data_IF_877740386569
#
_entry.id   IF_877740386569
#
_cell.length_a   1.000
_cell.length_b   1.000
_cell.length_c   1.000
_cell.angle_alpha   90.00
_cell.angle_beta   90.00
_cell.angle_gamma   90.00
#
_symmetry.space_group_name_H-M   'P 1'
#
loop_
_entity.id
_entity.type
_entity.pdbx_description
1 polymer ?
#
# COMPACT_ATOMS: atom_id res chain seq x y z
N UNK A 1 -3.77 10.78 -0.31
CA UNK A 1 -3.05 10.48 -0.97
C UNK A 1 -2.24 12.24 -1.55
N UNK A 2 -3.17 13.01 -1.08
CA UNK A 2 -2.24 14.63 -1.00
C UNK A 2 -1.36 14.69 -0.19
N UNK A 3 -1.06 13.83 0.64
CA UNK A 3 -0.11 13.67 1.58
C UNK A 3 0.77 12.21 1.34
N UNK A 4 0.93 11.49 0.20
CA UNK A 4 1.87 11.37 -0.21
C UNK A 4 3.13 12.14 -0.93
N UNK A 5 4.23 11.23 -0.49
CA UNK A 5 5.43 11.88 -1.51
C UNK A 5 6.22 10.98 -1.65
N UNK A 6 7.40 11.48 -2.84
CA UNK A 6 8.26 10.73 -3.37
C UNK A 6 9.33 9.77 -2.56
N UNK A 7 9.05 8.64 -2.74
CA UNK A 7 9.83 7.62 -2.27
C UNK A 7 8.76 7.23 -0.80
N UNK A 8 7.13 7.07 -0.96
CA UNK A 8 6.36 6.49 0.47
C UNK A 8 7.09 5.11 -0.39
N UNK A 9 6.58 4.55 0.41
CA UNK A 9 5.93 2.54 0.14
C UNK A 9 4.35 2.66 -0.03
N UNK A 10 3.78 1.82 -1.06
CA UNK A 10 2.60 1.55 -0.78
C UNK A 10 2.30 -0.15 -1.01
N UNK A 11 1.10 -0.42 -0.60
CA UNK A 11 0.88 -1.92 -1.20
C UNK A 11 -0.31 -1.85 -2.35
N UNK A 12 -0.25 -2.88 -2.97
CA UNK A 12 -0.81 -2.87 -4.40
C UNK A 12 -2.27 -4.08 -3.97
N UNK A 13 -3.33 -3.76 -3.43
CA UNK A 13 -4.14 -4.48 -3.16
C UNK A 13 -5.08 -5.01 -4.11
N UNK A 14 -5.30 -6.22 -4.49
CA UNK A 14 -6.14 -6.70 -5.05
C UNK A 14 -7.49 -6.74 -4.62
N UNK A 15 -8.69 -5.84 -5.61
CA UNK A 15 -10.46 -6.18 -4.02
C UNK A 15 -11.14 -6.82 -5.12
N UNK A 16 -11.16 -7.09 -6.11
CA UNK A 16 -12.51 -7.40 -6.80
C UNK A 16 -11.89 -9.10 -7.19
N UNK A 17 -11.32 -10.21 -7.55
CA UNK A 17 -11.44 -11.63 -7.64
C UNK A 17 -10.48 -11.75 -6.45
N UNK A 18 -9.37 -11.29 -5.91
CA UNK A 18 -8.56 -12.51 -4.70
C UNK A 18 -8.54 -11.48 -4.02
N UNK A 19 -8.84 -11.08 -2.58
CA UNK A 19 -8.73 -10.32 -1.80
C UNK A 19 -7.49 -10.37 -1.06
N UNK A 20 -6.53 -9.57 -1.46
CA UNK A 20 -5.09 -9.98 -1.35
C UNK A 20 -3.93 -8.80 -1.59
N UNK A 21 -2.84 -8.80 -0.54
CA UNK A 21 -1.83 -7.88 -1.14
C UNK A 21 -0.93 -8.52 -1.98
N UNK A 22 -0.80 -8.44 -3.14
CA UNK A 22 0.41 -9.09 -4.42
C UNK A 22 1.66 -8.12 -4.43
N UNK A 23 1.56 -7.17 -4.17
CA UNK A 23 2.82 -6.62 -4.41
C UNK A 23 3.44 -4.87 -3.72
N UNK A 24 4.61 -4.60 -3.59
CA UNK A 24 4.96 -3.63 -3.06
C UNK A 24 5.25 -2.26 -4.24
N UNK A 25 4.34 -1.09 -4.03
CA UNK A 25 5.47 -0.05 -4.95
C UNK A 25 6.13 1.17 -4.06
N UNK A 26 6.00 1.86 -4.87
CA UNK A 26 6.22 3.49 -4.91
C UNK A 26 6.25 4.26 -5.07
N UNK A 27 5.60 5.87 -4.64
CA UNK A 27 5.39 6.26 -5.17
C UNK A 27 6.30 7.23 -5.41
N UNK A 28 6.34 7.82 -6.98
CA UNK A 28 7.44 7.97 -7.69
C UNK A 28 7.08 9.72 -8.48
N UNK A 29 5.63 10.56 -8.23
CA UNK A 29 5.50 11.71 -8.51
C UNK A 29 4.43 12.23 -7.25
N UNK A 30 4.42 13.27 -6.97
CA UNK A 30 3.76 13.68 -5.98
C UNK A 30 2.17 14.09 -7.12
N UNK A 31 1.11 14.38 -6.17
CA UNK A 31 -0.64 14.39 -6.80
C UNK A 31 -0.44 15.10 -7.48
N UNK A 32 -1.09 15.22 -8.44
CA UNK A 32 -1.92 15.19 -9.69
C UNK A 32 -2.70 15.56 -10.31
N UNK A 33 -3.80 16.61 -10.66
CA UNK A 33 -4.96 16.28 -11.45
C UNK A 33 -5.24 15.62 -12.23
N UNK A 34 -6.26 14.51 -12.13
CA UNK A 34 -6.81 13.25 -12.89
C UNK A 34 -6.86 13.98 -14.73
N UNK A 35 -5.77 13.60 -15.61
CA UNK A 35 -6.15 14.32 -16.79
C UNK A 35 -8.01 13.38 -17.52
N UNK A 36 -8.10 12.11 -16.93
CA UNK A 36 -9.61 11.72 -17.73
C UNK A 36 -10.65 12.05 -16.88
N UNK A 37 -10.55 13.15 -15.21
CA UNK A 37 -11.49 13.47 -15.15
C UNK A 37 -12.45 14.62 -15.06
N UNK A 38 -13.56 15.19 -16.15
CA UNK A 38 -14.08 16.31 -16.90
C UNK A 38 -14.49 17.42 -14.97
N UNK A 39 -14.51 16.64 -14.20
CA UNK A 39 -15.20 16.98 -13.36
C UNK A 39 -14.08 18.41 -12.26
N UNK A 40 -12.73 18.04 -12.52
CA UNK A 40 -11.33 18.42 -11.62
C UNK A 40 -11.82 18.13 -9.96
N UNK A 41 -12.09 16.81 -9.81
CA UNK A 41 -12.38 16.34 -8.13
C UNK A 41 -11.46 14.91 -8.02
N UNK A 42 -10.63 14.29 -9.55
CA UNK A 42 -10.14 12.95 -8.76
C UNK A 42 -8.73 13.73 -9.01
N UNK A 43 -7.74 13.60 -7.99
CA UNK A 43 -6.47 13.28 -7.78
C UNK A 43 -5.90 11.99 -8.38
N UNK A 44 -4.85 11.90 -9.05
CA UNK A 44 -3.79 10.69 -8.93
C UNK A 44 -2.34 11.01 -8.55
N UNK A 45 -1.55 9.91 -8.52
CA UNK A 45 -0.79 9.77 -7.86
C UNK A 45 0.51 8.67 -8.97
N UNK A 46 1.52 9.10 -9.10
CA UNK A 46 2.53 7.90 -9.90
C UNK A 46 2.93 7.40 -8.72
N UNK A 47 3.00 6.17 -9.08
CA UNK A 47 3.42 4.89 -8.38
C UNK A 47 4.05 3.72 -9.16
N UNK A 48 5.30 2.93 -9.15
CA UNK A 48 5.90 2.53 -9.98
C UNK A 48 5.88 0.91 -9.14
N UNK A 49 6.15 -0.27 -9.25
CA UNK A 49 5.93 -1.30 -8.79
C UNK A 49 7.60 -1.41 -8.62
N UNK A 50 8.12 -2.19 -7.21
CA UNK A 50 9.26 -2.05 -6.69
C UNK A 50 9.47 -3.96 -6.29
N UNK A 51 8.96 -4.30 -5.70
CA UNK A 51 8.56 -6.04 -5.92
C UNK A 51 7.57 -6.47 -5.93
N UNK A 52 7.54 -7.88 -6.20
CA UNK A 52 5.97 -8.59 -5.69
C UNK A 52 6.42 -9.08 -4.49
N UNK A 53 4.81 -9.78 -4.18
CA UNK A 53 5.34 -10.39 -2.79
C UNK A 53 5.20 -11.88 -2.98
N UNK A 54 6.50 -12.66 -2.37
CA UNK A 54 6.65 -14.15 -3.17
C UNK A 54 5.18 -14.69 -2.49
N UNK A 55 4.35 -14.45 -1.17
CA UNK A 55 3.62 -15.22 -1.29
C UNK A 55 2.05 -13.71 -0.66
N UNK A 56 1.19 -13.75 -1.26
CA UNK A 56 -0.17 -12.81 -1.16
C UNK A 56 -0.16 -13.12 0.04
N UNK A 57 -0.86 -11.86 0.53
CA UNK A 57 -1.30 -11.73 1.83
C UNK A 57 -2.56 -11.27 1.90
N UNK A 58 -3.83 -12.42 2.20
CA UNK A 58 -5.10 -12.57 1.92
C UNK A 58 -5.77 -11.47 3.20
N UNK A 59 -6.56 -10.70 3.09
CA UNK A 59 -7.62 -10.14 4.10
C UNK A 59 -8.03 -11.00 4.83
N UNK A 60 -8.35 -12.80 4.47
CA UNK A 60 -8.48 -13.63 6.00
C UNK A 60 -7.45 -13.93 6.45
N UNK A 61 -5.86 -13.24 6.33
CA UNK A 61 -4.56 -13.35 7.09
C UNK A 61 -4.83 -12.04 7.27
N UNK A 62 -5.12 -11.04 7.21
CA UNK A 62 -5.57 -9.97 7.66
C UNK A 62 -5.86 -9.99 8.85
N UNK A 63 -6.94 -10.06 8.65
CA UNK A 63 -8.19 -10.39 9.59
C UNK A 63 -7.65 -11.22 11.04
N UNK A 64 -7.14 -12.39 10.37
CA UNK A 64 -7.08 -13.23 11.87
C UNK A 64 -5.24 -13.27 12.56
N UNK A 65 -4.62 -11.82 12.07
CA UNK A 65 -3.44 -11.24 12.49
C UNK A 65 -4.05 -10.18 13.32
N UNK A 66 -3.78 -10.46 15.01
CA UNK A 66 -4.30 -9.91 16.01
C UNK A 66 -3.00 -8.62 15.72
N UNK A 67 -2.21 -8.54 15.39
CA UNK A 67 -1.27 -7.26 15.39
C UNK A 67 -1.68 -6.45 14.05
N UNK A 68 -2.79 -7.04 13.24
CA UNK A 68 -3.22 -5.84 12.26
C UNK A 68 -4.45 -5.52 12.47
N UNK A 69 -5.04 -5.59 13.66
CA UNK A 69 -6.26 -5.63 13.83
C UNK A 69 -6.98 -4.38 13.48
N UNK A 70 -5.81 -3.28 13.97
CA UNK A 70 -6.15 -1.54 13.76
C UNK A 70 -5.91 -1.12 12.51
N UNK A 71 -5.68 -1.64 11.65
CA UNK A 71 -5.78 -2.04 10.18
C UNK A 71 -6.92 -1.28 9.52
N UNK A 72 -6.77 0.13 8.89
CA UNK A 72 -8.44 0.41 8.23
C UNK A 72 -8.95 -0.44 7.36
N UNK A 73 -8.39 -1.02 6.97
CA UNK A 73 -8.30 -2.58 5.99
C UNK A 73 -9.71 -3.43 6.23
N UNK A 74 -9.34 -4.00 7.60
CA UNK A 74 -10.32 -4.42 8.41
C UNK A 74 -11.71 -4.22 8.89
N UNK A 75 -11.65 -2.79 8.97
CA UNK A 75 -12.56 -2.10 9.40
C UNK A 75 -13.67 -1.53 7.92
N UNK A 76 -12.94 -1.28 6.96
CA UNK A 76 -13.58 -0.51 5.76
C UNK A 76 -13.77 -2.06 4.87
N UNK A 77 -14.85 -1.69 4.46
CA UNK A 77 -15.30 -3.18 3.02
C UNK A 77 -14.56 -2.39 1.81
N UNK A 78 -14.49 -0.90 1.64
CA UNK A 78 -14.51 -0.68 0.11
C UNK A 78 -13.60 0.74 0.25
N UNK A 79 -12.51 0.21 0.62
CA UNK A 79 -11.11 1.21 0.99
C UNK A 79 -10.75 1.29 -0.56
N UNK A 80 -10.39 2.10 -1.08
CA UNK A 80 -9.71 2.53 -2.48
C UNK A 80 -8.25 3.02 -2.17
N UNK A 81 -7.90 3.94 -0.84
CA UNK A 81 -6.46 4.70 -0.17
C UNK A 81 -6.72 4.51 1.26
N UNK A 82 -5.62 3.47 1.58
CA UNK A 82 -5.90 3.81 3.34
C UNK A 82 -4.23 4.34 3.80
N UNK A 83 -4.16 4.84 4.84
CA UNK A 83 -2.69 5.21 5.51
C UNK A 83 -2.70 4.41 6.10
N UNK A 84 -1.44 3.31 5.80
CA UNK A 84 -0.93 2.60 6.57
C UNK A 84 0.13 2.87 7.59
N UNK A 85 0.73 2.22 8.24
CA UNK A 85 2.09 2.54 9.59
C UNK A 85 3.12 2.04 9.30
N UNK A 86 4.29 2.61 9.38
CA UNK A 86 5.59 2.21 9.16
C UNK A 86 5.81 1.05 9.38
N UNK A 87 5.35 0.52 10.81
CA UNK A 87 5.28 -0.37 11.67
C UNK A 87 4.26 -1.74 10.88
N UNK A 88 3.53 -1.69 10.57
CA UNK A 88 2.65 -2.40 9.54
C UNK A 88 3.66 -2.67 8.41
N UNK A 89 3.64 -1.55 7.64
CA UNK A 89 4.47 -2.13 6.70
C UNK A 89 5.81 -3.04 6.86
N UNK A 90 6.62 -2.50 7.83
CA UNK A 90 7.92 -3.15 7.96
C UNK A 90 7.44 -4.42 8.66
N UNK A 91 6.06 -4.95 9.19
CA UNK A 91 5.85 -6.36 9.18
C UNK A 91 5.62 -7.33 8.06
N UNK A 92 4.83 -6.00 6.66
CA UNK A 92 4.14 -7.21 5.65
C UNK A 92 5.39 -7.40 4.73
N UNK A 93 6.75 -6.79 5.10
CA UNK A 93 7.90 -7.27 4.40
C UNK A 93 8.75 -8.37 5.47
N UNK A 94 8.60 -8.37 7.02
CA UNK A 94 9.41 -9.44 7.20
C UNK A 94 8.55 -10.90 6.88
N UNK A 95 7.22 -10.90 6.92
CA UNK A 95 5.97 -12.09 7.12
C UNK A 95 5.92 -12.32 5.91
N UNK A 96 5.78 -11.73 4.57
CA UNK A 96 6.03 -11.89 3.35
C UNK A 96 7.30 -12.19 3.27
N UNK A 97 7.45 -13.49 2.86
CA UNK A 97 9.25 -13.88 2.51
C UNK A 97 9.77 -13.19 1.14
N UNK A 98 9.43 -11.79 1.30
CA UNK A 98 10.55 -11.11 0.49
C UNK A 98 11.71 -11.38 0.62
N UNK A 99 12.65 -12.03 -0.16
CA UNK A 99 14.09 -11.79 -0.06
C UNK A 99 14.49 -10.07 -0.56
N UNK A 100 13.95 -9.02 0.34
CA UNK A 100 15.10 -7.95 0.22
C UNK A 100 14.69 -7.35 0.40
N UNK A 101 14.56 -7.00 1.74
CA UNK A 101 14.83 -5.80 2.61
C UNK A 101 15.33 -6.04 4.15
N UNK A 102 16.17 -6.80 4.32
CA UNK A 102 17.68 -7.20 4.99
C UNK A 102 17.96 -6.36 5.51
N UNK A 103 18.46 -4.99 4.44
CA UNK A 103 18.70 -3.70 5.26
C UNK A 103 17.68 -2.64 5.86
N UNK A 104 18.36 -3.27 7.37
CA UNK A 104 17.42 -2.03 8.27
C UNK A 104 17.96 -1.13 7.87
N UNK A 105 18.80 -0.56 7.29
CA UNK A 105 19.57 1.04 6.96
C UNK A 105 18.03 1.56 5.93
N UNK A 106 17.32 0.88 4.81
CA UNK A 106 16.58 1.81 4.19
C UNK A 106 15.01 1.69 4.79
N UNK A 107 14.81 0.90 5.82
CA UNK A 107 13.49 1.27 6.44
C UNK A 107 13.14 2.39 7.32
N UNK A 108 13.95 3.52 7.53
CA UNK A 108 14.22 4.23 8.46
C UNK A 108 14.88 5.44 8.13
N UNK A 109 13.63 6.62 6.86
CA UNK A 109 13.99 7.68 6.84
C UNK A 109 13.24 8.65 6.67
N UNK A 110 12.31 9.10 8.16
CA UNK A 110 10.96 9.79 8.23
C UNK A 110 11.01 11.26 7.00
N UNK A 111 10.16 11.41 6.35
CA UNK A 111 8.25 11.05 6.84
C UNK A 111 8.32 10.54 5.44
N UNK A 112 7.22 9.43 5.77
CA UNK A 112 5.46 9.79 5.61
C UNK A 112 4.90 8.99 5.03
N UNK A 113 3.80 9.51 4.40
CA UNK A 113 2.59 8.23 4.62
C UNK A 113 2.20 6.99 3.90
N UNK A 114 2.53 6.07 4.32
CA UNK A 114 2.21 5.01 3.47
C UNK A 114 0.81 4.20 2.69
N UNK A 115 0.47 4.04 1.68
CA UNK A 115 -0.70 4.28 1.20
C UNK A 115 -1.31 2.49 0.59
N UNK A 116 -2.33 1.89 0.65
CA UNK A 116 -2.57 0.67 -0.10
C UNK A 116 -3.31 1.96 -1.10
N UNK A 117 -3.32 1.18 -2.28
CA UNK A 117 -4.00 1.55 -3.52
C UNK A 117 -4.84 0.14 -4.20
N UNK A 118 -6.12 0.41 -4.28
CA UNK A 118 -7.02 -0.76 -4.53
C UNK A 118 -7.15 -0.29 -6.31
N UNK A 119 -6.88 -1.62 -7.23
CA UNK A 119 -7.75 -1.60 -8.23
C UNK A 119 -8.89 -1.76 -8.38
N UNK A 120 -9.62 -0.85 -9.59
CA UNK A 120 -11.13 -0.77 -9.51
C UNK A 120 -10.84 -1.52 -11.47
N UNK A 121 -11.11 -2.60 -11.38
CA UNK A 121 -11.15 -2.99 -13.07
C UNK A 121 -12.20 -3.78 -12.79
#
# INVERSE_FOLDING_TARGET
MKSMKIGDMAFFYHSVTDKEIVEIMQVMGEYYPDHTDRTDKFDMVGVEPIMPTEIPFTLAQVKDEPKLSGLPLVRQARPSVLPVTAQTLARFVQDGKGKALTNEANLCAPPQCVSLATHMF
#
